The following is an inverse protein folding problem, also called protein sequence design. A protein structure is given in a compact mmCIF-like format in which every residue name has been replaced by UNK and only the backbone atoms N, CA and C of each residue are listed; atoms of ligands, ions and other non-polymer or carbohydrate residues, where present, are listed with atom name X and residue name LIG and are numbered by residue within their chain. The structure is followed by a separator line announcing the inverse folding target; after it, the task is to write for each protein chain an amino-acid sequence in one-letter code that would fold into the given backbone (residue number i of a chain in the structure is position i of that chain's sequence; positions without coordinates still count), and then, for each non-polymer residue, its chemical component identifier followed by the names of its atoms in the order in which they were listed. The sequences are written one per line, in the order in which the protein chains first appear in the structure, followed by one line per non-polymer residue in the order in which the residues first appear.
data_IF_456719933248
#
_entry.id   IF_456719933248
#
_cell.length_a   1.000
_cell.length_b   1.000
_cell.length_c   1.000
_cell.angle_alpha   90.00
_cell.angle_beta   90.00
_cell.angle_gamma   90.00
#
_symmetry.space_group_name_H-M   'P 1'
#
loop_
_entity.id
_entity.type
_entity.pdbx_description
1 polymer ?
#
# COMPACT_ATOMS: atom_id res chain seq x y z
N UNK A 1 -13.55 1.64 -0.91
CA UNK A 1 -14.70 1.62 -0.38
C UNK A 1 -14.40 1.28 1.82
N UNK A 2 -13.84 0.27 1.67
CA UNK A 2 -13.78 -0.26 3.13
C UNK A 2 -12.80 0.32 4.46
N UNK A 3 -11.69 0.91 3.43
CA UNK A 3 -10.46 1.52 3.46
C UNK A 3 -10.93 2.81 4.30
N UNK A 4 -11.56 3.40 3.33
CA UNK A 4 -12.29 5.37 3.76
C UNK A 4 -13.23 4.72 4.90
N UNK A 5 -14.15 4.07 5.05
CA UNK A 5 -14.79 3.91 6.22
C UNK A 5 -13.88 3.47 7.62
N UNK A 6 -12.81 2.89 7.45
CA UNK A 6 -11.50 2.85 8.52
C UNK A 6 -11.09 3.95 8.79
N UNK A 7 -10.96 4.61 7.84
CA UNK A 7 -10.00 6.33 7.78
C UNK A 7 -11.27 7.12 8.80
N UNK A 8 -12.11 6.99 8.46
CA UNK A 8 -13.36 7.70 8.60
C UNK A 8 -13.61 7.61 10.51
N UNK A 9 -13.39 6.21 10.70
CA UNK A 9 -13.50 5.68 12.33
C UNK A 9 -12.15 6.11 13.13
N UNK A 10 -11.06 6.59 12.22
CA UNK A 10 -9.73 6.22 12.58
C UNK A 10 -10.17 8.02 13.62
N UNK A 11 -10.92 9.12 13.22
CA UNK A 11 -11.08 10.21 13.64
C UNK A 11 -10.17 11.26 12.39
N UNK A 12 -9.78 12.35 13.55
CA UNK A 12 -8.89 13.62 13.09
C UNK A 12 -7.26 12.87 12.28
N UNK A 13 -7.18 13.53 11.06
CA UNK A 13 -5.93 13.16 10.52
C UNK A 13 -5.68 13.96 9.72
N UNK A 14 -4.38 14.53 9.13
CA UNK A 14 -3.88 15.24 8.10
C UNK A 14 -3.38 14.40 7.31
N UNK A 15 -2.67 13.64 7.35
CA UNK A 15 -2.49 12.60 6.23
C UNK A 15 -2.93 11.20 5.85
N UNK A 16 -3.14 10.60 4.83
CA UNK A 16 -3.12 9.26 4.51
C UNK A 16 -1.99 8.85 3.60
N UNK A 17 -0.98 8.31 3.98
CA UNK A 17 0.12 7.46 3.27
C UNK A 17 -0.33 6.23 2.84
N UNK A 18 -0.01 6.00 1.59
CA UNK A 18 -0.14 4.93 0.97
C UNK A 18 1.08 4.79 0.07
N UNK A 19 1.01 3.40 0.05
CA UNK A 19 1.91 2.97 -0.92
C UNK A 19 1.82 3.17 -2.40
N UNK A 20 2.39 3.15 -4.03
CA UNK A 20 2.01 3.89 -5.70
C UNK A 20 0.78 2.69 -5.85
N UNK A 21 1.13 1.28 -5.24
CA UNK A 21 0.41 0.10 -5.96
C UNK A 21 0.47 -0.98 -5.74
N UNK A 22 -0.49 -1.89 -5.43
CA UNK A 22 -0.16 -3.40 -5.34
C UNK A 22 0.08 -4.38 -7.04
N UNK A 23 0.96 -5.30 -6.44
CA UNK A 23 1.22 -5.87 -7.35
C UNK A 23 0.61 -7.36 -8.01
N UNK A 24 -0.51 -7.55 -7.49
CA UNK A 24 -1.22 -8.40 -7.89
C UNK A 24 -2.37 -7.41 -9.24
N UNK A 25 -2.75 -6.47 -9.33
CA UNK A 25 -3.41 -5.85 -10.07
C UNK A 25 -3.09 -4.72 -10.76
N UNK A 26 -2.32 -4.70 -10.16
CA UNK A 26 -1.00 -3.32 -11.02
C UNK A 26 -1.77 -2.15 -11.35
N UNK A 27 -2.77 -1.40 -10.84
CA UNK A 27 -3.89 -0.68 -11.25
C UNK A 27 -3.38 0.66 -10.85
N UNK A 28 -2.64 0.53 -9.76
CA UNK A 28 -2.36 2.07 -8.68
C UNK A 28 -3.58 3.02 -8.44
N UNK A 29 -4.71 2.02 -8.10
CA UNK A 29 -6.29 2.72 -8.10
C UNK A 29 -6.39 2.61 -6.66
N UNK A 30 -5.96 2.35 -5.66
CA UNK A 30 -6.05 2.01 -3.85
C UNK A 30 -6.08 3.45 -3.53
N UNK A 31 -5.07 4.42 -3.71
CA UNK A 31 -4.88 5.52 -3.36
C UNK A 31 -6.00 6.62 -3.36
N UNK A 32 -6.24 6.67 -4.87
CA UNK A 32 -7.05 7.57 -5.55
C UNK A 32 -8.49 7.20 -5.60
N UNK A 33 -8.54 6.35 -5.23
CA UNK A 33 -10.13 5.92 -4.82
C UNK A 33 -10.26 5.65 -3.32
N UNK A 34 -9.76 5.94 -2.16
CA UNK A 34 -9.63 6.19 -0.68
C UNK A 34 -10.07 7.86 -0.89
N UNK A 35 -8.85 8.64 -1.54
CA UNK A 35 -9.25 10.31 -1.37
C UNK A 35 -10.86 10.60 -1.80
N UNK A 36 -11.41 10.14 -2.82
CA UNK A 36 -11.99 9.77 -3.61
C UNK A 36 -13.67 9.85 -2.61
N UNK A 37 -13.58 8.26 -2.11
CA UNK A 37 -14.81 8.14 -0.92
C UNK A 37 -14.49 9.00 0.02
N UNK A 38 -13.23 9.85 0.32
CA UNK A 38 -13.30 10.37 1.54
C UNK A 38 -13.58 12.04 1.18
N UNK A 39 -13.80 12.29 -0.14
CA UNK A 39 -13.84 13.76 -0.47
C UNK A 39 -12.32 14.38 -0.28
N UNK A 40 -11.43 14.20 -0.32
CA UNK A 40 -10.35 14.49 -0.20
C UNK A 40 -8.99 15.12 -1.12
N UNK A 41 -8.21 15.71 -1.14
CA UNK A 41 -6.91 15.82 -2.39
C UNK A 41 -6.27 14.95 -2.08
N UNK A 42 -5.87 14.33 -3.12
CA UNK A 42 -4.79 13.66 -3.76
C UNK A 42 -3.56 13.70 -3.98
N UNK A 43 -2.51 13.37 -4.01
CA UNK A 43 -1.02 13.32 -4.75
C UNK A 43 -0.64 12.01 -4.72
N UNK A 44 -0.60 11.76 -6.03
CA UNK A 44 0.05 10.44 -6.51
C UNK A 44 1.56 10.56 -6.79
N UNK A 45 1.95 9.33 -6.61
CA UNK A 45 3.94 9.12 -7.10
C UNK A 45 4.55 9.97 -6.27
N UNK A 46 4.31 10.29 -5.06
CA UNK A 46 5.69 11.43 -4.25
C UNK A 46 6.63 10.58 -4.28
N UNK A 47 7.90 11.56 -4.13
CA UNK A 47 9.28 11.56 -4.20
C UNK A 47 9.69 11.76 -2.84
N UNK A 48 9.48 12.98 -2.75
CA UNK A 48 9.78 14.07 -1.41
C UNK A 48 8.65 15.21 -0.99
N UNK A 49 8.57 15.38 0.20
CA UNK A 49 8.09 16.70 1.27
C UNK A 49 8.95 17.67 0.96
N UNK A 50 8.85 18.27 0.50
CA UNK A 50 9.31 19.41 0.25
C UNK A 50 9.66 20.33 1.56
N UNK A 51 8.18 20.60 1.71
CA UNK A 51 7.93 21.53 3.45
C UNK A 51 6.49 21.08 3.71
N UNK A 52 6.19 20.96 5.22
CA UNK A 52 5.03 20.64 5.53
C UNK A 52 4.35 21.36 6.51
N UNK A 53 3.38 22.24 6.45
CA UNK A 53 3.28 23.45 7.04
C UNK A 53 1.88 23.19 8.14
N UNK A 54 1.36 24.45 8.82
CA UNK A 54 0.08 24.55 9.31
C UNK A 54 -0.96 24.65 8.46
N UNK A 55 -1.87 23.64 7.65
CA UNK A 55 -2.54 23.61 7.21
C UNK A 55 -2.50 22.94 5.91
N UNK A 56 -1.17 22.72 5.29
CA UNK A 56 -0.31 22.46 4.04
C UNK A 56 0.12 21.68 3.69
N UNK A 57 0.56 21.00 2.55
CA UNK A 57 1.50 20.05 2.14
C UNK A 57 2.31 20.39 1.06
N UNK A 58 3.76 20.58 0.96
CA UNK A 58 4.31 20.66 -0.58
C UNK A 58 5.13 20.06 -1.06
N UNK A 59 4.29 18.83 -1.97
CA UNK A 59 4.88 17.44 -2.44
C UNK A 59 5.43 17.38 -3.71
N UNK A 60 7.10 17.04 -4.01
CA UNK A 60 7.45 16.54 -5.21
C UNK A 60 7.07 15.33 -6.23
N UNK A 61 6.87 14.89 -6.87
CA UNK A 61 5.97 13.87 -7.52
C UNK A 61 6.70 13.38 -8.97
N UNK A 62 6.95 12.36 -8.84
CA UNK A 62 7.70 12.23 -10.34
C UNK A 62 6.31 11.19 -11.65
N UNK A 63 6.00 12.07 -12.25
CA UNK A 63 5.20 11.42 -13.85
C UNK A 63 6.12 10.69 -14.67
N UNK A 64 5.19 10.32 -15.73
CA UNK A 64 6.14 9.62 -16.61
C UNK A 64 7.28 10.57 -17.57
N UNK A 65 6.41 12.13 -17.84
CA UNK A 65 6.89 12.91 -18.73
C UNK A 65 8.21 14.08 -17.89
N UNK A 66 8.26 13.94 -16.36
CA UNK A 66 9.36 14.52 -15.41
C UNK A 66 8.65 14.60 -14.03
N UNK A 67 8.78 15.94 -13.19
CA UNK A 67 8.82 15.79 -11.95
C UNK A 67 8.03 16.88 -12.22
N UNK A 68 7.11 17.46 -11.27
CA UNK A 68 6.15 18.14 -10.69
C UNK A 68 6.31 18.61 -9.32
N UNK A 69 6.20 19.76 -8.86
CA UNK A 69 5.91 19.76 -7.39
C UNK A 69 4.55 20.88 -6.97
N UNK A 70 3.56 20.16 -6.19
CA UNK A 70 2.38 20.49 -5.91
C UNK A 70 2.52 21.02 -4.75
N UNK A 71 1.11 21.50 -3.74
CA UNK A 71 0.66 21.91 -2.85
C UNK A 71 -0.65 21.44 -2.41
N UNK A 72 -1.28 21.25 -1.81
CA UNK A 72 -2.41 20.37 -1.50
C UNK A 72 -2.82 20.94 0.23
N UNK A 73 -3.92 21.27 0.15
CA UNK A 73 -4.21 21.17 2.20
C UNK A 73 -4.76 20.35 2.78
N UNK A 74 -4.73 20.17 4.09
CA UNK A 74 -5.08 18.74 5.00
C UNK A 74 -6.17 18.50 4.94
N UNK A 75 -7.22 17.73 4.95
CA UNK A 75 -6.30 16.48 4.86
C UNK A 75 -6.02 16.07 3.35
N UNK A 76 -5.55 15.17 3.46
CA UNK A 76 -4.59 14.94 1.88
C UNK A 76 -4.16 13.37 1.62
N UNK A 77 -4.28 12.20 0.72
CA UNK A 77 -3.79 11.09 0.03
C UNK A 77 -2.79 11.44 -0.21
N UNK A 78 -1.90 10.82 -0.02
CA UNK A 78 -0.57 10.86 -0.61
C UNK A 78 -0.08 9.33 -0.93
N UNK A 79 0.42 9.03 -2.08
CA UNK A 79 0.65 7.82 -2.55
C UNK A 79 2.26 8.10 -3.21
N UNK A 80 3.23 6.99 -2.66
CA UNK A 80 4.85 7.07 -2.36
C UNK A 80 5.29 6.38 -3.63
N UNK A 81 6.33 7.16 -4.59
CA UNK A 81 7.17 6.04 -5.48
C UNK A 81 7.71 5.46 -4.43
N UNK A 82 8.34 4.38 -5.82
CA UNK A 82 9.62 3.54 -5.29
C UNK A 82 11.06 4.22 -5.57
N UNK A 83 10.91 5.69 -6.05
CA UNK A 83 12.49 6.51 -6.07
C UNK A 83 12.51 7.35 -4.89
N UNK A 84 11.27 7.14 -4.13
CA UNK A 84 11.35 8.26 -3.05
C UNK A 84 12.59 7.47 -2.21
N UNK A 85 13.45 8.33 -1.50
CA UNK A 85 14.26 7.90 -0.27
C UNK A 85 14.12 6.77 0.51
N UNK A 86 15.04 5.90 0.85
CA UNK A 86 14.93 5.05 1.86
C UNK A 86 14.41 5.44 3.29
N UNK A 87 13.76 4.25 3.73
CA UNK A 87 12.68 4.84 4.97
C UNK A 87 14.19 4.51 6.23
N UNK A 88 14.21 5.33 6.95
CA UNK A 88 15.45 4.94 8.45
C UNK A 88 14.87 3.77 8.96
N UNK A 89 16.29 3.12 9.56
CA UNK A 89 16.15 1.85 9.68
C UNK A 89 14.80 1.88 11.34
N UNK A 90 14.44 0.45 11.49
CA UNK A 90 13.44 0.11 12.64
C UNK A 90 14.54 0.37 13.65
N UNK A 91 13.59 0.63 14.89
CA UNK A 91 14.27 0.90 16.70
C UNK A 91 13.73 -0.38 16.91
N UNK A 92 14.41 -1.38 18.00
CA UNK A 92 14.31 -2.21 18.56
C UNK A 92 12.37 -2.50 18.90
N UNK A 93 11.56 -1.36 19.34
CA UNK A 93 10.47 -1.04 19.35
C UNK A 93 9.75 -1.39 18.50
N UNK A 94 9.84 -1.02 17.06
CA UNK A 94 9.27 -1.20 15.38
C UNK A 94 9.68 -2.72 15.47
N UNK A 95 11.02 -2.93 15.51
CA UNK A 95 10.92 -4.37 15.37
C UNK A 95 10.11 -5.56 16.17
N UNK A 96 10.25 -5.31 17.32
CA UNK A 96 9.48 -6.21 18.18
C UNK A 96 8.06 -6.16 17.74
N UNK A 97 7.58 -4.93 17.64
CA UNK A 97 6.15 -4.97 17.35
C UNK A 97 5.89 -5.87 15.70
N UNK A 98 6.75 -5.50 14.69
CA UNK A 98 6.36 -6.24 13.88
C UNK A 98 6.73 -7.76 13.55
N UNK A 99 7.33 -8.00 14.83
CA UNK A 99 7.48 -10.04 14.86
C UNK A 99 6.28 -10.53 16.10
N UNK A 100 5.87 -10.00 16.74
CA UNK A 100 5.33 -9.86 18.09
C UNK A 100 3.81 -9.44 18.22
N UNK A 101 3.49 -8.57 16.95
CA UNK A 101 1.89 -7.78 17.25
C UNK A 101 1.09 -9.01 16.75
N UNK A 102 -0.24 -8.81 17.74
CA UNK A 102 -1.07 -9.81 17.29
C UNK A 102 -2.52 -8.87 17.52
N UNK A 103 -3.70 -9.55 16.55
CA UNK A 103 -5.02 -9.04 17.45
C UNK A 103 -5.60 -9.87 18.77
N UNK A 104 -6.52 -9.42 18.68
CA UNK A 104 -6.97 -10.22 19.94
C UNK A 104 -7.82 -11.83 19.48
N UNK A 105 -8.32 -11.55 18.09
CA UNK A 105 -8.72 -13.18 17.66
C UNK A 105 -7.31 -13.94 17.49
N UNK A 106 -6.28 -13.58 17.15
CA UNK A 106 -5.24 -14.57 16.34
C UNK A 106 -4.63 -14.91 18.03
N UNK A 107 -4.61 -14.10 19.19
CA UNK A 107 -4.03 -14.81 20.52
C UNK A 107 -5.25 -15.16 21.30
N UNK A 108 -6.12 -15.65 20.91
CA UNK A 108 -7.65 -16.91 21.42
C UNK A 108 -7.08 -18.05 20.82
N UNK A 109 -6.43 -17.71 19.38
CA UNK A 109 -6.13 -19.18 18.26
C UNK A 109 -4.22 -19.48 18.77
N UNK A 110 -4.31 -18.99 19.60
CA UNK A 110 -2.50 -18.83 19.96
C UNK A 110 -2.38 -19.82 21.31
N UNK A 111 -2.07 -21.24 21.86
CA UNK A 111 -2.07 -21.49 23.30
C UNK A 111 -0.65 -21.25 23.48
N UNK A 112 -0.37 -20.61 22.90
CA UNK A 112 1.43 -19.96 23.46
C UNK A 112 0.99 -18.91 24.70
N UNK A 113 1.25 -19.61 25.96
CA UNK A 113 1.29 -18.67 27.29
C UNK A 113 2.43 -17.52 27.06
N UNK A 114 3.48 -17.70 26.58
CA UNK A 114 4.64 -17.08 26.62
C UNK A 114 4.23 -15.44 25.89
N UNK A 115 3.82 -15.92 24.32
CA UNK A 115 2.75 -14.27 23.40
C UNK A 115 1.81 -13.97 24.27
N UNK A 116 0.99 -14.84 25.22
CA UNK A 116 -0.10 -13.89 25.54
C UNK A 116 0.63 -12.70 26.94
N UNK A 117 1.47 -13.49 27.58
CA UNK A 117 2.10 -12.89 28.52
C UNK A 117 3.07 -11.26 28.05
N UNK A 118 3.65 -11.70 26.81
CA UNK A 118 4.31 -10.78 26.10
C UNK A 118 3.83 -9.25 25.64
N UNK A 119 2.35 -9.87 25.08
CA UNK A 119 1.29 -9.00 24.83
C UNK A 119 0.49 -8.11 25.94
N UNK A 120 0.24 -8.97 27.36
CA UNK A 120 0.21 -8.09 28.49
C UNK A 120 0.98 -7.00 29.01
N UNK A 121 2.31 -7.62 29.20
CA UNK A 121 3.72 -6.49 29.48
C UNK A 121 3.81 -5.33 28.79
N UNK A 122 3.48 -5.27 27.17
CA UNK A 122 3.70 -4.58 26.20
C UNK A 122 2.42 -4.72 25.89
N UNK A 123 2.34 -3.22 25.97
CA UNK A 123 0.73 -3.12 25.25
C UNK A 123 0.65 -2.41 24.02
N UNK A 124 1.68 -2.19 23.31
CA UNK A 124 1.77 -1.68 21.80
C UNK A 124 2.01 -3.01 21.03
N UNK A 125 2.14 -4.45 21.16
CA UNK A 125 1.93 -5.33 20.65
C UNK A 125 0.52 -5.76 20.37
N UNK A 126 -0.09 -5.03 21.37
CA UNK A 126 -1.95 -5.23 20.53
C UNK A 126 -2.18 -4.75 19.51
N UNK A 127 -2.90 -5.46 18.34
CA UNK A 127 -3.27 -4.90 17.08
C UNK A 127 -5.11 -4.84 17.59
N UNK A 128 -5.16 -3.13 17.31
CA UNK A 128 -6.73 -2.85 17.08
C UNK A 128 -7.37 -3.47 16.18
N UNK A 129 -8.41 -4.78 16.03
CA UNK A 129 -8.97 -4.90 14.92
C UNK A 129 -10.63 -4.83 14.63
N UNK A 130 -10.82 -4.28 13.74
CA UNK A 130 -12.04 -3.79 13.26
C UNK A 130 -12.97 -4.66 12.44
N UNK A 131 -14.10 -5.18 12.88
CA UNK A 131 -15.09 -5.72 11.84
C UNK A 131 -16.05 -5.00 11.04
N UNK A 132 -16.71 -4.96 10.29
CA UNK A 132 -17.61 -4.54 9.27
C UNK A 132 -18.15 -3.52 10.26
N UNK A 133 -18.89 -3.95 11.09
CA UNK A 133 -20.20 -2.99 12.24
C UNK A 133 -18.99 -2.02 12.83
N UNK A 134 -17.99 -2.46 12.83
CA UNK A 134 -17.01 -1.42 14.34
C UNK A 134 -16.79 -0.10 12.98
N UNK A 135 -16.61 -0.26 11.68
CA UNK A 135 -16.51 1.02 10.78
C UNK A 135 -17.71 1.42 10.47
N UNK A 136 -18.87 1.35 10.47
CA UNK A 136 -20.46 1.35 9.86
C UNK A 136 -20.49 1.53 8.41
N UNK A 137 -19.35 0.26 7.90
CA UNK A 137 -19.49 -0.28 6.80
C UNK A 137 -21.17 -0.79 6.07
N UNK A 138 -21.51 -0.59 4.97
CA UNK A 138 -22.80 -0.99 4.34
C UNK A 138 -21.94 -2.20 3.43
N UNK A 139 -22.46 -2.97 4.35
CA UNK A 139 -22.33 -4.87 3.62
C UNK A 139 -22.66 -5.03 2.21
N UNK A 140 -23.54 -3.61 1.32
CA UNK A 140 -23.97 -4.30 -0.16
C UNK A 140 -22.42 -3.53 -0.83
N UNK A 141 -21.56 -2.76 -0.42
CA UNK A 141 -20.63 -1.81 -1.26
C UNK A 141 -19.50 -2.93 -0.39
N UNK A 142 -19.53 -3.92 -0.10
CA UNK A 142 -18.23 -4.91 0.71
C UNK A 142 -18.18 -6.06 -0.15
N UNK A 143 -16.90 -6.92 -0.28
CA UNK A 143 -16.82 -8.02 -0.42
C UNK A 143 -17.12 -8.18 -2.40
N UNK A 144 -17.45 -9.24 -2.47
CA UNK A 144 -17.92 -9.17 -4.32
C UNK A 144 -18.94 -8.97 -4.17
N UNK A 145 -20.09 -8.47 -3.60
CA UNK A 145 -21.45 -7.74 -3.46
C UNK A 145 -21.03 -6.29 -4.28
N UNK A 146 -19.66 -5.86 -3.61
CA UNK A 146 -19.51 -4.11 -3.87
C UNK A 146 -19.12 -4.24 -4.38
N UNK A 147 -18.27 -4.87 -5.60
CA UNK A 147 -17.07 -4.96 -6.32
C UNK A 147 -18.21 -4.51 -7.94
N UNK A 148 -17.74 -3.65 -8.27
CA UNK A 148 -18.52 -3.26 -10.04
C UNK A 148 -17.74 -3.48 -10.76
N UNK A 149 -16.46 -4.67 -10.48
CA UNK A 149 -15.88 -5.76 -11.63
C UNK A 149 -15.68 -7.17 -10.80
N UNK A 150 -16.28 -8.13 -12.13
CA UNK A 150 -15.93 -9.09 -11.86
C UNK A 150 -15.23 -9.84 -12.55
N UNK A 151 -13.87 -11.00 -11.81
CA UNK A 151 -12.97 -11.42 -12.32
C UNK A 151 -13.78 -12.83 -13.19
N UNK A 152 -13.67 -12.34 -14.35
CA UNK A 152 -14.49 -13.30 -15.27
C UNK A 152 -13.74 -14.61 -15.17
N UNK A 153 -12.47 -15.14 -15.40
CA UNK A 153 -11.36 -15.63 -15.93
C UNK A 153 -9.98 -15.63 -15.13
N UNK A 154 -9.47 -16.61 -14.93
CA UNK A 154 -7.75 -16.32 -14.49
C UNK A 154 -7.14 -17.35 -15.14
N UNK A 155 -5.72 -17.37 -16.00
CA UNK A 155 -5.24 -18.21 -17.20
C UNK A 155 -3.45 -17.96 -16.67
N UNK A 156 -3.35 -19.23 -15.88
CA UNK A 156 -1.85 -19.47 -15.61
C UNK A 156 -1.23 -19.09 -16.71
N UNK A 157 -0.19 -18.18 -16.64
CA UNK A 157 0.70 -18.07 -18.14
C UNK A 157 1.91 -18.79 -17.34
N UNK A 158 2.16 -19.76 -17.72
CA UNK A 158 3.35 -20.58 -17.67
C UNK A 158 4.49 -20.26 -18.14
N UNK A 159 5.77 -19.52 -17.89
CA UNK A 159 6.63 -18.92 -18.88
C UNK A 159 7.86 -20.42 -19.19
N UNK A 160 7.32 -20.72 -20.36
CA UNK A 160 8.19 -21.82 -20.42
C UNK A 160 9.69 -20.96 -20.56
N UNK A 161 11.22 -21.64 -20.37
CA UNK A 161 12.50 -20.78 -20.83
C UNK A 161 12.39 -21.47 -21.94
N UNK A 162 12.27 -20.54 -22.93
CA UNK A 162 13.19 -20.88 -23.92
C UNK A 162 14.97 -20.97 -24.04
N UNK A 163 14.45 -22.06 -25.30
CA UNK A 163 16.26 -22.42 -25.69
C UNK A 163 16.94 -21.57 -25.79
N UNK A 164 18.27 -21.48 -24.97
CA UNK A 164 19.22 -20.23 -24.72
C UNK A 164 20.04 -20.75 -25.80
N UNK A 165 20.33 -19.42 -26.82
CA UNK A 165 20.75 -19.50 -28.09
C UNK A 165 22.40 -18.88 -27.69
N UNK A 166 23.53 -19.54 -27.88
CA UNK A 166 24.64 -18.70 -27.62
C UNK A 166 24.83 -18.05 -29.08
N UNK A 167 25.07 -16.51 -29.13
CA UNK A 167 25.53 -15.93 -29.88
C UNK A 167 27.23 -15.61 -30.01
N UNK A 168 27.68 -15.88 -30.80
CA UNK A 168 29.21 -14.96 -31.40
C UNK A 168 29.35 -13.70 -32.11
N UNK A 169 29.82 -13.28 -32.34
CA UNK A 169 30.38 -11.75 -32.72
C UNK A 169 30.84 -11.78 -34.12
N UNK A 170 29.80 -12.92 -34.81
CA UNK A 170 29.51 -13.05 -36.74
C UNK A 170 28.53 -11.88 -37.03
N UNK A 171 28.72 -11.57 -38.43
CA UNK A 171 27.81 -10.15 -38.29
C UNK A 171 26.21 -11.09 -39.09
N UNK A 172 26.56 -13.06 -39.15
CA UNK A 172 25.15 -13.52 -39.25
C UNK A 172 24.56 -13.76 -37.83
N UNK A 173 24.87 -13.80 -36.66
CA UNK A 173 25.11 -14.01 -35.28
C UNK A 173 24.12 -12.43 -34.98
N UNK A 174 24.62 -11.56 -35.37
CA UNK A 174 24.24 -10.08 -34.80
C UNK A 174 22.85 -9.73 -35.76
N UNK A 175 23.19 -10.06 -36.91
CA UNK A 175 21.23 -9.66 -38.08
C UNK A 175 21.01 -10.63 -37.18
N UNK A 176 20.82 -11.82 -36.80
CA UNK A 176 19.65 -12.85 -36.09
C UNK A 176 19.47 -12.07 -34.71
N UNK A 177 20.06 -11.35 -33.92
CA UNK A 177 19.84 -10.64 -32.49
C UNK A 177 19.24 -9.66 -33.52
N UNK A 178 18.76 -8.78 -34.23
CA UNK A 178 18.63 -7.81 -34.49
C UNK A 178 16.68 -7.71 -35.04
N UNK A 179 16.30 -8.85 -35.73
CA UNK A 179 15.36 -9.63 -36.01
C UNK A 179 14.75 -9.58 -34.64
#
# INVERSE_FOLDING_TARGET
YALACAVRKMGDFDLVIGGRQAIDGDTAQVGPQVAEKLGIPQITYAEEIVSAEKGKVVVKRRLERGVETVEASYPVVITVNGSADDCRPRNAKATQKYKYAKTQSERQADDSSYFCALCEERPYLNLTEWGVADVDADLSQVGLAGSPTKVKQIENIVFQAKEIKTLTASDSDIEDLMK
#
